data_IF_577486122096
#
_entry.id   IF_577486122096
#
_cell.length_a   1.000
_cell.length_b   1.000
_cell.length_c   1.000
_cell.angle_alpha   90.00
_cell.angle_beta   90.00
_cell.angle_gamma   90.00
#
_symmetry.space_group_name_H-M   'P 1'
#
loop_
_entity.id
_entity.type
_entity.pdbx_description
1 polymer ?
#
# COMPACT_ATOMS: atom_id res chain seq x y z
N UNK A 1 1.56 33.12 -25.74
CA UNK A 1 0.46 32.08 -25.99
C UNK A 1 1.61 30.23 -25.75
N UNK A 2 3.31 30.77 -25.40
CA UNK A 2 3.98 29.45 -24.91
C UNK A 2 3.33 28.37 -24.21
N UNK A 3 2.99 29.41 -23.13
CA UNK A 3 2.62 28.31 -21.49
C UNK A 3 1.01 27.27 -21.43
N UNK A 4 0.41 27.92 -22.96
CA UNK A 4 -1.26 27.06 -22.85
C UNK A 4 -0.55 25.87 -23.72
N UNK A 5 0.40 25.97 -24.60
CA UNK A 5 0.61 24.83 -25.21
C UNK A 5 1.43 24.00 -24.47
N UNK A 6 2.41 24.43 -23.60
CA UNK A 6 3.28 23.17 -22.49
C UNK A 6 2.34 22.74 -21.84
N UNK A 7 1.04 23.37 -21.04
CA UNK A 7 0.17 22.79 -20.27
C UNK A 7 -0.83 22.02 -21.17
N UNK A 8 -1.48 21.98 -22.40
CA UNK A 8 -2.05 20.93 -23.23
C UNK A 8 -1.42 20.11 -23.85
N UNK A 9 -0.29 20.31 -24.42
CA UNK A 9 1.19 19.09 -24.54
C UNK A 9 1.29 18.26 -22.79
N UNK A 10 1.26 18.55 -21.73
CA UNK A 10 1.58 17.90 -20.39
C UNK A 10 0.06 17.70 -20.21
N UNK A 11 -1.20 17.81 -20.28
CA UNK A 11 -2.37 16.91 -20.27
C UNK A 11 -2.65 16.13 -21.63
N UNK A 12 -1.96 16.25 -22.50
CA UNK A 12 -2.28 14.84 -23.83
C UNK A 12 -1.16 14.49 -23.51
N UNK A 13 -0.03 14.44 -22.66
CA UNK A 13 0.86 13.22 -22.26
C UNK A 13 0.45 12.22 -21.02
N UNK A 14 -0.31 13.21 -20.15
CA UNK A 14 -0.81 12.50 -19.31
C UNK A 14 -2.35 11.91 -19.56
N UNK A 15 -2.62 12.01 -21.26
CA UNK A 15 -4.32 11.35 -21.83
C UNK A 15 -3.89 9.93 -21.98
N UNK A 16 -2.62 10.07 -22.57
CA UNK A 16 -2.19 8.79 -22.84
C UNK A 16 -2.32 7.82 -21.59
N UNK A 17 -1.48 8.03 -20.94
CA UNK A 17 -1.22 6.92 -19.44
C UNK A 17 -2.78 6.48 -19.13
N UNK A 18 -3.78 7.49 -18.75
CA UNK A 18 -5.01 7.90 -18.00
C UNK A 18 -5.73 8.73 -18.58
N UNK A 19 -6.52 8.24 -19.72
CA UNK A 19 -7.30 8.46 -20.61
C UNK A 19 -8.61 9.16 -20.10
N UNK A 20 -8.90 8.65 -18.97
CA UNK A 20 -10.22 9.13 -18.26
C UNK A 20 -10.38 10.27 -17.30
N UNK A 21 -8.72 9.67 -16.65
CA UNK A 21 -8.59 11.53 -15.41
C UNK A 21 -8.28 12.47 -16.04
N UNK A 22 -7.70 12.54 -17.43
CA UNK A 22 -6.58 13.31 -18.68
C UNK A 22 -8.40 13.94 -18.74
N UNK A 23 -9.29 13.34 -19.73
CA UNK A 23 -10.50 13.84 -20.49
C UNK A 23 -11.41 14.60 -19.39
N UNK A 24 -11.44 13.83 -18.20
CA UNK A 24 -12.36 14.44 -17.37
C UNK A 24 -11.92 15.85 -16.75
N UNK A 25 -10.78 16.05 -16.26
CA UNK A 25 -10.10 17.43 -16.45
C UNK A 25 -10.10 18.27 -17.34
N UNK A 26 -9.74 18.33 -18.43
CA UNK A 26 -10.02 18.99 -19.75
C UNK A 26 -11.62 19.51 -19.47
N UNK A 27 -12.48 18.50 -19.53
CA UNK A 27 -14.10 19.27 -19.58
C UNK A 27 -14.16 19.93 -18.30
N UNK A 28 -13.91 19.72 -17.35
CA UNK A 28 -13.86 20.61 -16.12
C UNK A 28 -13.55 21.92 -16.67
N UNK A 29 -11.94 21.96 -17.14
CA UNK A 29 -11.49 23.37 -17.14
C UNK A 29 -12.35 23.82 -18.32
N UNK A 30 -12.55 23.07 -19.38
CA UNK A 30 -13.83 24.05 -20.72
C UNK A 30 -14.79 24.15 -20.04
N UNK A 31 -15.46 23.50 -18.90
CA UNK A 31 -16.79 23.62 -18.42
C UNK A 31 -16.99 25.11 -17.75
N UNK A 32 -15.31 25.04 -16.90
CA UNK A 32 -15.04 26.55 -15.92
C UNK A 32 -14.80 27.96 -17.15
N UNK A 33 -14.31 27.41 -18.23
CA UNK A 33 -13.86 28.52 -19.28
C UNK A 33 -15.63 28.78 -19.74
N UNK A 34 -16.05 28.20 -20.01
CA UNK A 34 -17.58 28.08 -20.99
C UNK A 34 -18.66 28.76 -20.17
N UNK A 35 -17.97 29.02 -18.54
CA UNK A 35 -19.00 29.05 -17.46
C UNK A 35 -20.38 28.44 -17.78
N UNK A 36 -20.39 26.87 -17.92
CA UNK A 36 -21.36 26.27 -18.35
C UNK A 36 -21.64 25.06 -17.35
N UNK A 37 -22.68 25.10 -16.39
CA UNK A 37 -22.98 24.40 -14.72
C UNK A 37 -22.57 22.68 -15.59
N UNK A 38 -23.40 22.54 -16.49
CA UNK A 38 -23.72 21.38 -16.95
C UNK A 38 -22.28 20.37 -17.73
N UNK A 39 -21.47 21.50 -18.60
CA UNK A 39 -20.36 20.85 -18.85
C UNK A 39 -19.49 20.39 -17.74
N UNK A 40 -19.19 21.46 -16.87
CA UNK A 40 -18.80 21.30 -15.32
C UNK A 40 -19.28 19.69 -14.64
N UNK A 41 -21.00 19.78 -14.48
CA UNK A 41 -21.57 18.52 -14.41
C UNK A 41 -20.59 17.80 -14.95
N UNK A 42 -20.80 17.31 -16.17
CA UNK A 42 -20.59 15.94 -17.26
C UNK A 42 -18.58 15.88 -16.70
N UNK A 43 -18.00 16.76 -16.52
CA UNK A 43 -16.87 16.82 -16.29
C UNK A 43 -16.86 16.19 -15.11
N UNK A 44 -17.03 16.67 -14.19
CA UNK A 44 -17.14 15.92 -12.64
C UNK A 44 -17.56 14.17 -12.46
N UNK A 45 -18.73 14.07 -13.28
CA UNK A 45 -19.29 12.72 -13.36
C UNK A 45 -18.18 11.76 -14.45
N UNK A 46 -17.37 12.45 -15.20
CA UNK A 46 -16.85 11.39 -16.05
C UNK A 46 -15.08 11.38 -15.19
N UNK A 47 -14.92 12.52 -14.69
CA UNK A 47 -13.67 12.69 -13.90
C UNK A 47 -14.15 11.37 -12.60
N UNK A 48 -15.25 11.23 -11.84
CA UNK A 48 -15.33 10.37 -10.73
C UNK A 48 -15.30 8.79 -11.28
N UNK A 49 -16.30 8.66 -12.79
CA UNK A 49 -16.00 7.06 -13.01
C UNK A 49 -14.75 6.59 -13.44
N UNK A 50 -13.89 8.10 -13.86
CA UNK A 50 -12.57 7.52 -14.42
C UNK A 50 -11.47 7.05 -13.19
N UNK A 51 -11.77 7.96 -12.18
CA UNK A 51 -11.10 7.32 -10.85
C UNK A 51 -11.45 6.39 -10.10
N UNK A 52 -12.88 5.84 -10.15
CA UNK A 52 -13.32 4.33 -10.34
C UNK A 52 -12.51 3.33 -10.81
N UNK A 53 -12.39 4.15 -12.25
CA UNK A 53 -11.21 2.82 -13.36
C UNK A 53 -10.35 2.54 -12.91
N UNK A 54 -9.61 3.88 -13.05
CA UNK A 54 -8.50 3.55 -12.38
C UNK A 54 -7.88 3.17 -10.89
N UNK A 55 -8.96 3.13 -10.13
CA UNK A 55 -8.22 2.36 -8.92
C UNK A 55 -8.64 0.77 -9.26
N UNK A 56 -9.42 0.47 -9.76
CA UNK A 56 -9.65 -0.95 -10.13
C UNK A 56 -8.60 -1.60 -11.10
N UNK A 57 -8.14 -0.73 -11.52
CA UNK A 57 -7.28 -1.69 -12.64
C UNK A 57 -5.93 -2.23 -11.54
N UNK A 58 -5.78 -3.26 -11.65
CA UNK A 58 -4.89 -3.61 -10.89
C UNK A 58 -3.67 -4.13 -11.22
N UNK A 59 -3.20 -3.67 -12.58
CA UNK A 59 -1.68 -4.01 -13.59
C UNK A 59 -0.69 -2.97 -12.83
N UNK A 60 -1.12 -1.73 -12.17
CA UNK A 60 -0.26 -0.52 -11.75
C UNK A 60 0.11 -0.81 -10.75
N UNK A 61 1.46 -0.76 -10.04
CA UNK A 61 1.79 -1.04 -8.78
C UNK A 61 0.78 0.84 -8.34
N UNK A 62 0.89 0.20 -6.43
CA UNK A 62 0.56 1.87 -5.99
C UNK A 62 1.64 3.13 -5.71
N UNK A 63 2.46 2.78 -6.10
CA UNK A 63 3.30 3.72 -6.84
C UNK A 63 3.35 4.43 -7.99
N UNK A 64 3.02 3.30 -8.95
CA UNK A 64 2.55 4.00 -10.24
C UNK A 64 1.59 5.11 -10.14
N UNK A 65 0.42 4.47 -9.50
CA UNK A 65 -0.51 5.03 -9.16
C UNK A 65 -0.38 6.00 -8.44
N UNK A 66 -0.13 6.37 -7.35
CA UNK A 66 0.18 7.64 -6.79
C UNK A 66 1.06 9.06 -7.42
N UNK A 67 1.98 8.21 -8.27
CA UNK A 67 2.56 9.79 -9.26
C UNK A 67 2.06 10.14 -10.35
N UNK A 68 0.98 9.47 -10.71
CA UNK A 68 -0.05 9.92 -11.98
C UNK A 68 -0.69 11.18 -11.20
N UNK A 69 -1.18 10.81 -10.14
CA UNK A 69 -2.26 11.54 -9.57
C UNK A 69 -1.63 13.12 -8.84
N UNK A 70 0.06 12.46 -8.27
CA UNK A 70 0.63 13.96 -8.21
C UNK A 70 1.12 14.87 -9.26
N UNK A 71 1.12 13.90 -10.48
CA UNK A 71 1.80 14.72 -11.48
C UNK A 71 -0.15 15.97 -12.54
N UNK A 72 -0.88 15.00 -12.31
CA UNK A 72 -2.23 15.21 -12.76
C UNK A 72 -2.69 16.61 -11.27
N UNK A 73 -2.07 16.50 -10.08
CA UNK A 73 -2.35 17.41 -9.35
C UNK A 73 -1.25 18.85 -9.48
N UNK A 74 -0.45 18.32 -9.71
CA UNK A 74 0.70 19.63 -10.25
C UNK A 74 -0.02 20.05 -11.35
N UNK A 75 -0.63 19.31 -12.36
CA UNK A 75 -0.69 20.15 -13.63
C UNK A 75 -1.95 21.02 -13.19
N UNK A 76 -3.02 20.58 -12.54
CA UNK A 76 -4.23 21.54 -12.35
C UNK A 76 -3.78 22.47 -11.21
N UNK A 77 -2.80 22.43 -10.51
CA UNK A 77 -2.45 23.83 -9.73
C UNK A 77 -1.47 24.50 -10.85
N UNK A 78 -0.52 23.94 -11.64
CA UNK A 78 0.06 24.81 -12.57
C UNK A 78 -0.87 25.79 -13.15
N UNK A 79 -1.93 24.87 -14.19
CA UNK A 79 -2.97 25.81 -14.91
C UNK A 79 -4.14 26.84 -14.04
N UNK A 80 -4.20 26.86 -12.67
CA UNK A 80 -4.81 27.14 -11.87
C UNK A 80 -4.09 28.72 -11.46
N UNK A 81 -2.87 28.18 -11.42
CA UNK A 81 -1.76 29.91 -11.56
C UNK A 81 -1.55 30.34 -12.49
N UNK A 82 -1.79 30.07 -13.35
CA UNK A 82 -1.76 30.57 -15.02
C UNK A 82 -2.83 31.10 -15.15
N UNK A 83 -3.86 30.71 -14.95
CA UNK A 83 -5.63 31.35 -14.85
C UNK A 83 -5.52 32.25 -14.15
N UNK A 84 -5.02 32.58 -12.60
CA UNK A 84 -4.78 33.47 -11.28
C UNK A 84 -3.98 34.30 -11.78
N UNK A 85 -2.74 34.40 -12.84
CA UNK A 85 -2.56 35.31 -13.06
C UNK A 85 -2.74 36.12 -13.85
N UNK A 86 -3.41 35.70 -15.02
CA UNK A 86 -4.21 36.48 -15.61
C UNK A 86 -5.54 37.36 -15.36
N UNK A 87 -6.10 36.52 -14.06
CA UNK A 87 -7.02 37.08 -13.42
C UNK A 87 -6.86 38.29 -12.28
N UNK A 88 -5.35 38.59 -12.16
CA UNK A 88 -4.73 39.52 -11.22
C UNK A 88 -4.66 40.89 -11.84
N UNK A 89 -5.60 41.20 -13.18
CA UNK A 89 -5.18 42.41 -13.52
C UNK A 89 -6.53 42.84 -13.28
N UNK A 90 -7.67 42.30 -12.58
CA UNK A 90 -8.83 42.96 -12.41
C UNK A 90 -9.22 43.22 -10.71
N UNK A 91 -8.48 42.91 -9.85
CA UNK A 91 -8.59 42.78 -8.29
C UNK A 91 -8.11 44.28 -7.90
N UNK A 92 -9.19 44.70 -6.73
CA UNK A 92 -9.27 46.01 -6.00
C UNK A 92 -9.01 45.83 -4.51
N UNK A 93 -8.50 45.00 -3.85
CA UNK A 93 -8.45 44.55 -2.70
C UNK A 93 -7.45 45.23 -1.58
N UNK A 94 -7.78 45.72 -0.58
CA UNK A 94 -6.90 46.69 0.13
C UNK A 94 -5.40 45.14 0.36
N UNK A 95 -4.45 45.97 0.61
CA UNK A 95 -3.01 45.63 0.25
C UNK A 95 -2.67 44.70 1.68
N UNK A 96 -3.50 44.54 3.04
CA UNK A 96 -2.66 43.82 3.93
C UNK A 96 -3.54 42.11 3.88
N UNK A 97 -4.84 42.75 3.28
CA UNK A 97 -6.14 41.53 3.51
C UNK A 97 -5.24 40.50 1.89
N UNK A 98 -4.91 41.11 0.77
CA UNK A 98 -3.92 40.14 -0.34
C UNK A 98 -2.59 39.97 0.48
N UNK A 99 -1.57 40.47 1.00
CA UNK A 99 -0.64 39.70 1.69
C UNK A 99 -1.11 38.45 3.01
N UNK A 100 -2.01 38.50 3.34
CA UNK A 100 -2.36 37.37 4.10
C UNK A 100 -2.91 36.19 3.26
N UNK A 101 -3.58 36.71 2.28
CA UNK A 101 -4.54 35.82 1.40
C UNK A 101 -3.35 34.53 0.45
N UNK A 102 -2.08 35.52 0.19
CA UNK A 102 -0.98 34.81 -0.58
C UNK A 102 -0.26 34.24 0.46
N UNK A 103 -0.10 34.61 1.69
CA UNK A 103 0.75 33.93 2.93
C UNK A 103 0.12 31.94 3.10
N UNK A 104 -1.49 32.54 3.04
CA UNK A 104 -2.13 31.66 3.12
C UNK A 104 -2.26 30.22 2.38
N UNK A 105 -2.23 30.68 1.01
CA UNK A 105 -1.86 30.15 -0.48
C UNK A 105 -0.92 29.48 -0.62
N UNK A 106 0.13 30.09 -0.25
CA UNK A 106 1.90 29.13 -0.26
C UNK A 106 1.72 28.39 1.25
N UNK A 107 1.34 28.64 2.10
CA UNK A 107 1.39 27.66 2.93
C UNK A 107 0.63 26.33 2.87
N UNK A 108 -0.64 26.45 2.20
CA UNK A 108 -1.57 25.47 1.61
C UNK A 108 -0.75 24.61 0.37
N UNK A 109 0.05 25.31 -0.19
CA UNK A 109 0.74 24.63 -1.39
C UNK A 109 1.82 24.03 -1.09
N UNK A 110 2.35 24.53 0.22
CA UNK A 110 3.76 23.84 0.75
C UNK A 110 3.09 22.59 1.74
N UNK A 111 2.51 22.94 2.38
CA UNK A 111 1.68 21.66 3.30
C UNK A 111 1.02 20.73 2.28
N UNK A 112 0.16 21.03 1.11
CA UNK A 112 0.02 19.87 0.27
C UNK A 112 0.97 19.10 -0.54
N UNK A 113 2.16 19.70 -0.91
CA UNK A 113 3.15 19.29 -1.22
C UNK A 113 4.16 18.40 -0.32
N UNK A 114 3.77 19.07 0.95
CA UNK A 114 4.38 18.02 2.13
C UNK A 114 3.68 16.53 2.65
N UNK A 115 2.53 16.67 2.37
CA UNK A 115 1.60 15.40 2.98
C UNK A 115 1.94 14.39 1.79
N UNK A 116 2.07 14.84 0.15
CA UNK A 116 2.10 14.26 -1.02
C UNK A 116 3.51 13.49 -1.26
N UNK A 117 4.67 14.23 -0.52
CA UNK A 117 6.04 13.74 -0.71
C UNK A 117 5.91 12.51 0.76
N UNK A 118 5.53 12.69 1.74
CA UNK A 118 5.37 12.41 2.64
C UNK A 118 4.57 10.43 2.07
N UNK A 119 3.28 10.78 1.94
CA UNK A 119 2.68 9.50 1.20
C UNK A 119 3.60 8.89 0.45
N UNK A 120 4.08 9.34 -0.70
CA UNK A 120 4.43 8.84 -2.09
C UNK A 120 6.10 8.33 -1.33
N UNK A 121 7.27 8.99 -0.35
CA UNK A 121 7.65 7.78 0.27
C UNK A 121 7.06 6.53 0.85
N UNK A 122 5.89 6.60 1.81
CA UNK A 122 5.73 6.03 2.31
C UNK A 122 5.04 4.53 1.24
N UNK A 123 4.71 4.76 0.59
CA UNK A 123 4.26 4.19 -0.69
C UNK A 123 5.37 2.98 -1.44
N UNK A 124 6.84 3.85 -1.73
CA UNK A 124 7.98 3.66 -2.04
C UNK A 124 8.71 2.26 -1.27
N UNK A 125 8.69 2.98 0.25
CA UNK A 125 9.41 2.03 1.23
C UNK A 125 8.47 0.64 0.76
N UNK A 126 7.47 0.69 1.20
CA UNK A 126 6.61 -0.58 1.03
C UNK A 126 6.70 -1.46 -0.46
N UNK A 127 6.28 -0.49 -1.36
CA UNK A 127 6.83 -1.39 -2.86
C UNK A 127 8.27 -2.07 -2.65
N UNK A 128 9.29 -1.09 -2.43
CA UNK A 128 10.43 -1.82 -2.18
C UNK A 128 10.23 -3.13 -1.39
N UNK A 129 9.73 -3.26 -0.45
CA UNK A 129 9.71 -4.21 0.77
C UNK A 129 9.37 -5.37 -0.31
N UNK A 130 8.01 -5.19 -0.48
CA UNK A 130 7.36 -6.26 -1.49
C UNK A 130 8.17 -6.59 -2.94
N UNK A 131 8.95 -5.72 -3.68
CA UNK A 131 10.11 -5.81 -5.00
C UNK A 131 11.18 -6.75 -4.33
N UNK A 132 11.75 -6.23 -3.34
CA UNK A 132 13.47 -6.63 -2.74
C UNK A 132 13.13 -7.98 -1.55
N UNK A 133 11.94 -7.90 -0.64
CA UNK A 133 11.95 -8.93 0.29
C UNK A 133 12.18 -10.02 -0.60
N UNK A 134 12.92 -10.96 0.21
CA UNK A 134 13.41 -12.75 0.15
C UNK A 134 12.07 -13.20 0.13
N UNK A 135 11.67 -14.40 -0.73
CA UNK A 135 10.42 -15.14 -0.39
C UNK A 135 10.99 -16.02 0.92
N UNK A 136 10.08 -16.21 1.32
CA UNK A 136 10.21 -17.42 2.95
C UNK A 136 8.65 -18.03 2.94
N UNK A 137 8.88 -19.44 3.05
CA UNK A 137 7.04 -19.79 3.24
C UNK A 137 7.35 -20.34 4.99
N UNK A 138 6.26 -20.12 5.32
CA UNK A 138 6.04 -20.63 6.61
C UNK A 138 4.79 -21.29 6.56
N UNK A 139 5.32 -22.97 7.38
CA UNK A 139 4.04 -23.72 7.33
C UNK A 139 2.60 -23.39 8.45
N UNK A 140 1.80 -23.47 7.88
CA UNK A 140 0.31 -23.11 8.63
C UNK A 140 0.41 -24.11 9.85
N UNK A 141 0.00 -23.80 10.86
CA UNK A 141 -0.72 -25.08 11.82
C UNK A 141 -2.25 -25.37 11.39
N UNK A 142 -2.73 -26.17 11.90
CA UNK A 142 -4.15 -26.93 11.47
C UNK A 142 -5.32 -25.67 12.72
N UNK A 143 -5.85 -24.67 11.58
CA UNK A 143 -6.76 -23.69 12.12
C UNK A 143 -8.14 -23.75 12.03
N UNK A 144 -9.14 -24.08 12.53
CA UNK A 144 -10.12 -23.49 12.26
C UNK A 144 -10.43 -22.75 11.27
N UNK A 145 -10.96 -22.87 9.76
CA UNK A 145 -10.98 -21.49 8.84
C UNK A 145 -12.00 -20.80 9.21
N UNK A 146 -12.72 -21.02 10.27
CA UNK A 146 -14.23 -20.22 10.17
C UNK A 146 -14.31 -19.27 10.99
N UNK A 147 -14.32 -17.82 10.89
CA UNK A 147 -15.55 -16.87 11.78
C UNK A 147 -16.63 -16.15 10.95
N UNK A 148 -17.56 -16.37 11.58
CA UNK A 148 -18.65 -16.11 10.98
C UNK A 148 -19.02 -14.43 10.93
N UNK A 149 -18.72 -13.53 11.14
CA UNK A 149 -18.81 -12.73 11.96
C UNK A 149 -18.48 -10.67 11.24
N UNK A 150 -17.69 -11.21 10.68
CA UNK A 150 -17.13 -10.12 9.61
C UNK A 150 -16.59 -10.20 7.89
N UNK A 151 -17.26 -11.76 7.81
CA UNK A 151 -17.28 -12.45 5.91
C UNK A 151 -16.13 -13.59 6.18
N UNK A 152 -16.05 -13.75 4.91
CA UNK A 152 -15.34 -15.31 4.70
C UNK A 152 -13.63 -14.92 5.14
N UNK A 153 -13.01 -15.71 5.78
CA UNK A 153 -11.77 -15.13 6.62
C UNK A 153 -11.20 -16.41 7.28
N UNK A 154 -9.86 -16.77 6.68
CA UNK A 154 -8.82 -17.88 7.54
C UNK A 154 -7.99 -17.33 8.39
N UNK A 155 -8.17 -17.74 9.47
CA UNK A 155 -7.21 -17.75 10.72
C UNK A 155 -6.28 -17.82 10.65
N UNK A 156 -4.77 -17.53 10.86
CA UNK A 156 -3.69 -17.94 10.22
C UNK A 156 -2.98 -17.92 11.71
N UNK A 157 -2.39 -19.38 11.92
CA UNK A 157 -1.23 -19.61 13.37
C UNK A 157 -0.54 -20.16 12.48
N UNK A 158 0.84 -20.30 13.00
CA UNK A 158 2.03 -21.04 12.21
C UNK A 158 2.52 -22.13 13.01
N UNK A 159 2.82 -23.08 12.65
CA UNK A 159 3.66 -24.37 13.20
C UNK A 159 4.86 -23.55 14.08
N UNK A 160 5.49 -22.60 13.18
CA UNK A 160 6.79 -21.72 13.60
C UNK A 160 6.59 -21.19 15.30
N UNK A 161 5.29 -20.32 15.12
CA UNK A 161 4.75 -19.86 16.27
C UNK A 161 4.55 -20.82 17.72
N UNK A 162 4.06 -21.86 17.55
CA UNK A 162 4.17 -22.40 18.27
C UNK A 162 5.27 -23.17 19.16
N UNK A 163 6.09 -23.68 18.03
CA UNK A 163 7.55 -24.06 18.58
C UNK A 163 8.09 -22.50 19.16
N UNK A 164 8.42 -21.45 18.73
CA UNK A 164 8.75 -20.23 19.69
C UNK A 164 8.02 -19.70 20.42
N UNK A 165 6.83 -19.95 20.93
CA UNK A 165 5.81 -19.67 22.42
C UNK A 165 6.31 -20.95 23.49
N UNK A 166 6.72 -21.63 22.80
CA UNK A 166 7.13 -22.97 23.67
C UNK A 166 8.63 -22.91 24.03
N UNK A 167 9.73 -22.55 23.48
CA UNK A 167 11.37 -22.07 23.51
C UNK A 167 10.93 -20.78 24.67
N UNK A 168 10.06 -19.15 24.23
CA UNK A 168 10.32 -18.40 25.06
C UNK A 168 9.74 -18.95 26.23
N UNK A 169 8.20 -20.09 26.66
CA UNK A 169 7.71 -20.38 27.83
C UNK A 169 9.06 -21.01 28.57
N UNK A 170 9.98 -21.67 28.35
CA UNK A 170 11.23 -22.30 28.44
C UNK A 170 12.28 -21.35 29.17
N UNK A 171 12.67 -20.50 28.31
CA UNK A 171 13.25 -19.20 28.81
C UNK A 171 12.77 -18.19 29.76
N UNK A 172 11.48 -18.57 29.48
CA UNK A 172 11.00 -17.26 31.12
C UNK A 172 10.63 -17.99 31.96
N UNK A 173 11.02 -19.23 32.27
CA UNK A 173 10.62 -19.55 33.70
C UNK A 173 9.47 -19.87 33.78
N UNK A 174 8.45 -20.77 32.65
CA UNK A 174 6.97 -20.67 32.98
C UNK A 174 6.30 -19.57 33.21
N UNK A 175 6.85 -18.57 32.64
CA UNK A 175 5.97 -17.13 32.74
C UNK A 175 5.77 -16.19 31.84
N UNK A 176 4.62 -16.27 30.38
CA UNK A 176 5.07 -15.46 29.05
C UNK A 176 5.05 -13.50 30.01
N UNK A 177 5.34 -12.99 29.33
CA UNK A 177 5.27 -11.64 29.34
C UNK A 177 3.69 -11.71 28.73
N UNK A 178 3.15 -10.38 29.15
CA UNK A 178 1.67 -10.30 28.34
C UNK A 178 1.82 -9.54 26.59
N UNK A 179 3.39 -8.45 26.49
CA UNK A 179 3.72 -8.33 25.41
C UNK A 179 4.80 -8.43 25.33
N UNK A 180 5.68 -8.92 24.15
CA UNK A 180 6.92 -9.05 24.06
C UNK A 180 7.34 -8.64 22.15
N UNK A 181 8.11 -7.89 22.00
CA UNK A 181 8.60 -7.91 20.52
C UNK A 181 10.15 -8.30 20.29
N UNK A 182 10.05 -9.50 19.48
CA UNK A 182 11.64 -9.87 19.35
C UNK A 182 12.19 -10.59 18.17
N UNK A 183 13.41 -10.93 17.96
CA UNK A 183 13.21 -11.78 16.43
C UNK A 183 13.76 -12.88 16.97
N UNK A 184 13.52 -13.49 16.15
CA UNK A 184 14.01 -15.54 16.06
C UNK A 184 14.83 -15.47 14.43
N UNK A 185 15.44 -16.56 14.82
CA UNK A 185 16.82 -16.60 13.85
C UNK A 185 15.78 -18.36 13.34
N UNK A 186 15.61 -17.96 12.24
CA UNK A 186 14.80 -19.54 11.39
C UNK A 186 15.86 -19.77 10.26
N UNK A 187 15.53 -21.04 10.01
CA UNK A 187 16.98 -21.68 8.78
C UNK A 187 15.97 -22.07 8.05
N UNK A 188 16.40 -21.85 6.53
CA UNK A 188 15.66 -22.04 5.65
C UNK A 188 15.60 -23.15 4.54
N UNK A 189 14.93 -23.90 4.72
CA UNK A 189 15.25 -25.31 3.34
C UNK A 189 15.57 -25.12 2.18
N UNK A 190 15.94 -26.25 1.33
CA UNK A 190 16.16 -26.37 -0.50
C UNK A 190 14.45 -25.48 -0.74
N UNK A 191 13.74 -25.91 -0.30
CA UNK A 191 12.71 -25.19 -0.74
C UNK A 191 11.53 -23.64 -0.01
N UNK A 192 12.54 -22.99 0.53
CA UNK A 192 12.86 -22.04 1.56
C UNK A 192 11.59 -22.07 2.21
N UNK A 193 11.76 -23.15 2.67
CA UNK A 193 10.66 -23.28 3.75
C UNK A 193 11.35 -22.65 5.40
N UNK A 194 10.89 -22.03 6.50
CA UNK A 194 11.47 -21.60 7.59
C UNK A 194 11.14 -22.54 8.48
N UNK A 195 12.54 -23.27 9.03
CA UNK A 195 12.03 -24.03 10.48
C UNK A 195 12.69 -23.35 11.67
N UNK A 196 12.20 -23.10 12.83
CA UNK A 196 12.74 -22.62 13.90
C UNK A 196 14.01 -23.75 14.60
N UNK A 197 15.40 -22.44 14.12
CA UNK A 197 16.44 -22.63 14.74
C UNK A 197 17.15 -22.29 16.31
N UNK A 198 17.01 -20.73 16.82
CA UNK A 198 16.89 -20.48 18.25
C UNK A 198 16.32 -19.03 17.84
N UNK A 199 16.40 -18.41 19.46
CA UNK A 199 15.80 -17.26 19.44
C UNK A 199 17.28 -15.90 19.36
N UNK A 200 16.96 -14.60 18.57
CA UNK A 200 17.78 -13.93 18.24
C UNK A 200 18.59 -13.93 19.30
N UNK A 201 20.10 -14.14 19.54
CA UNK A 201 20.64 -14.15 20.97
C UNK A 201 22.08 -12.90 20.00
N UNK A 202 21.67 -12.06 18.43
CA UNK A 202 22.74 -11.12 18.09
C UNK A 202 23.96 -12.11 17.55
N UNK A 203 23.92 -13.45 17.52
CA UNK A 203 25.22 -13.98 16.91
C UNK A 203 25.00 -13.81 15.49
N UNK A 204 25.88 -14.08 14.63
CA UNK A 204 26.06 -13.57 12.96
C UNK A 204 24.99 -14.59 12.84
N UNK A 205 24.51 -14.82 11.55
CA UNK A 205 23.72 -15.43 10.68
C UNK A 205 24.29 -16.50 10.05
N UNK A 206 24.04 -17.64 9.86
CA UNK A 206 24.71 -18.56 8.57
C UNK A 206 24.04 -18.18 7.45
N UNK A 207 24.41 -18.43 6.03
CA UNK A 207 24.21 -18.11 4.62
C UNK A 207 23.06 -18.65 4.66
N UNK A 208 22.45 -20.02 5.20
CA UNK A 208 20.91 -20.60 5.58
C UNK A 208 19.87 -19.92 6.38
N UNK A 209 20.70 -19.27 7.60
CA UNK A 209 19.76 -18.39 8.60
C UNK A 209 18.88 -17.42 8.06
N UNK A 210 18.11 -16.64 8.67
CA UNK A 210 17.48 -15.54 8.36
C UNK A 210 16.91 -15.20 9.85
N UNK A 211 16.89 -13.49 10.00
CA UNK A 211 15.86 -13.29 11.37
C UNK A 211 14.53 -12.78 10.81
N UNK A 212 13.66 -13.29 11.99
CA UNK A 212 12.16 -13.22 11.72
C UNK A 212 12.02 -12.41 12.79
N UNK A 213 10.88 -10.62 12.24
CA UNK A 213 10.66 -9.87 13.69
C UNK A 213 9.19 -11.23 14.26
N UNK A 214 8.98 -11.27 15.11
CA UNK A 214 8.02 -11.61 15.95
C UNK A 214 7.32 -10.73 17.04
N UNK A 215 5.50 -10.70 17.51
CA UNK A 215 5.03 -9.97 18.61
C UNK A 215 4.59 -10.69 19.06
N UNK A 216 4.57 -10.83 20.56
CA UNK A 216 3.96 -11.65 21.32
C UNK A 216 3.11 -11.22 21.89
N UNK A 217 1.20 -11.51 22.05
CA UNK A 217 0.41 -10.35 23.05
C UNK A 217 -0.35 -11.30 23.36
N UNK A 218 -0.63 -11.25 24.38
CA UNK A 218 -1.88 -12.26 25.22
C UNK A 218 -1.33 -13.65 25.04
N UNK A 219 -0.50 -13.65 25.21
CA UNK A 219 1.02 -15.33 25.24
C UNK A 219 0.60 -16.04 23.82
N UNK A 220 -0.18 -15.65 22.43
CA UNK A 220 0.08 -15.28 21.29
C UNK A 220 1.19 -14.63 20.38
N UNK A 221 2.08 -15.85 20.20
CA UNK A 221 3.66 -14.89 19.08
C UNK A 221 2.44 -15.40 17.94
N UNK A 222 2.60 -14.05 16.64
CA UNK A 222 2.52 -13.65 15.76
C UNK A 222 3.62 -13.25 14.76
N UNK A 223 3.33 -13.56 13.70
CA UNK A 223 4.07 -13.31 12.63
C UNK A 223 3.21 -12.29 11.23
N UNK A 224 3.34 -11.06 11.11
CA UNK A 224 3.05 -10.24 10.41
C UNK A 224 1.53 -10.43 10.56
N UNK A 225 0.66 -11.30 10.18
CA UNK A 225 -0.70 -11.37 10.36
C UNK A 225 -1.33 -12.67 10.86
N UNK A 226 -2.35 -12.64 11.39
CA UNK A 226 -3.19 -13.40 12.05
C UNK A 226 -4.98 -14.30 10.91
N UNK A 227 -5.05 -13.33 10.33
CA UNK A 227 -5.94 -13.68 9.14
C UNK A 227 -5.83 -13.12 7.73
N UNK A 228 -6.14 -13.83 7.24
CA UNK A 228 -6.36 -14.10 5.24
C UNK A 228 -7.52 -13.56 4.81
N UNK A 229 -8.20 -12.77 4.40
CA UNK A 229 -9.12 -12.64 4.06
C UNK A 229 -9.69 -13.08 2.84
N UNK A 230 -10.81 -13.15 1.83
CA UNK A 230 -10.81 -13.78 0.96
C UNK A 230 -12.91 -13.67 0.96
N UNK A 231 -13.29 -13.34 -0.55
CA UNK A 231 -14.32 -13.33 -1.35
C UNK A 231 -15.18 -14.16 -0.76
N UNK A 232 -16.51 -14.24 -0.52
CA UNK A 232 -17.51 -14.93 0.22
C UNK A 232 -18.01 -16.40 -1.03
N UNK A 233 -17.35 -17.64 -0.59
CA UNK A 233 -17.68 -18.59 -1.31
C UNK A 233 -16.45 -19.40 -2.17
N UNK A 234 -15.08 -18.37 -1.45
CA UNK A 234 -13.81 -19.28 -1.66
C UNK A 234 -13.35 -20.06 -0.66
N UNK A 235 -13.41 -20.00 0.16
CA UNK A 235 -13.35 -20.95 1.45
C UNK A 235 -12.94 -22.54 1.05
N UNK A 236 -13.53 -23.13 0.77
CA UNK A 236 -12.67 -24.68 0.00
C UNK A 236 -11.66 -24.34 -0.45
N UNK A 237 -11.72 -23.57 -1.55
CA UNK A 237 -10.12 -23.33 -2.32
C UNK A 237 -9.15 -23.28 -1.49
N UNK A 238 -9.03 -22.32 0.15
CA UNK A 238 -8.31 -21.93 1.01
C UNK A 238 -8.07 -22.86 2.24
N UNK A 239 -8.94 -24.09 2.36
CA UNK A 239 -8.72 -25.09 3.19
C UNK A 239 -7.88 -26.23 3.20
N UNK A 240 -7.12 -26.24 1.43
CA UNK A 240 -5.81 -27.06 1.75
C UNK A 240 -4.53 -26.29 1.68
N UNK A 241 -4.83 -25.10 2.12
CA UNK A 241 -3.52 -24.08 2.69
C UNK A 241 -2.59 -24.69 3.99
N UNK A 242 -1.09 -25.04 3.47
CA UNK A 242 0.11 -25.79 4.14
C UNK A 242 0.90 -24.97 4.50
N UNK A 243 0.99 -24.11 3.48
CA UNK A 243 2.12 -22.82 3.49
C UNK A 243 1.63 -21.60 3.52
N UNK A 244 1.84 -20.36 3.68
CA UNK A 244 1.92 -18.91 4.30
C UNK A 244 3.06 -18.49 3.42
N UNK A 245 3.16 -17.40 2.17
CA UNK A 245 4.37 -16.93 1.71
C UNK A 245 4.61 -15.48 1.76
N UNK A 246 5.71 -15.34 2.74
CA UNK A 246 5.76 -13.99 3.21
C UNK A 246 7.07 -14.07 2.63
N UNK A 247 7.26 -12.37 2.22
CA UNK A 247 8.56 -11.75 1.89
C UNK A 247 9.18 -10.81 3.44
N UNK A 248 10.23 -10.82 3.44
CA UNK A 248 10.81 -10.84 4.31
C UNK A 248 11.87 -9.79 3.93
N UNK A 249 11.73 -8.37 4.93
CA UNK A 249 13.39 -7.92 4.36
C UNK A 249 14.48 -7.33 4.99
N UNK A 250 15.42 -6.65 5.04
CA UNK A 250 16.93 -7.01 5.54
C UNK A 250 16.93 -6.50 7.02
N UNK A 251 16.02 -5.89 7.85
CA UNK A 251 15.16 -5.78 8.86
C UNK A 251 14.11 -7.15 9.63
N UNK A 252 14.01 -8.37 8.98
CA UNK A 252 13.25 -9.35 9.38
C UNK A 252 12.09 -9.30 9.77
N UNK A 253 11.25 -7.84 9.11
CA UNK A 253 9.87 -7.67 9.05
C UNK A 253 9.25 -8.19 7.55
N UNK A 254 8.24 -9.26 8.01
CA UNK A 254 7.30 -10.43 7.04
C UNK A 254 6.14 -9.72 6.55
N UNK A 255 5.90 -9.71 5.23
CA UNK A 255 4.84 -9.43 4.80
C UNK A 255 4.18 -10.86 4.13
N UNK A 256 2.75 -11.05 4.18
CA UNK A 256 2.04 -12.08 3.61
C UNK A 256 1.57 -11.61 2.33
N UNK A 257 1.73 -12.54 1.21
CA UNK A 257 1.77 -12.18 -0.07
C UNK A 257 0.68 -13.44 -0.61
N UNK A 258 0.15 -14.94 -0.39
CA UNK A 258 -0.35 -15.52 -0.74
C UNK A 258 -0.27 -17.29 -0.16
N UNK A 259 -1.09 -17.89 0.03
CA UNK A 259 -1.24 -18.48 0.26
C UNK A 259 -0.80 -19.99 -0.64
N UNK A 260 -0.37 -21.25 -0.23
CA UNK A 260 -0.09 -22.54 -1.04
C UNK A 260 -0.40 -23.87 -0.08
N UNK A 261 -0.65 -24.43 -1.37
CA UNK A 261 -0.77 -26.12 -0.44
C UNK A 261 0.14 -26.58 -0.65
N UNK A 262 0.00 -28.41 -0.32
CA UNK A 262 1.02 -28.59 0.26
C UNK A 262 2.49 -29.00 -1.01
N UNK A 263 2.09 -29.15 -1.95
CA UNK A 263 2.90 -29.01 -3.61
C UNK A 263 3.37 -27.66 -3.74
N UNK A 264 3.17 -27.08 -2.64
CA UNK A 264 3.79 -25.43 -3.04
C UNK A 264 3.00 -24.41 -4.52
N UNK A 265 1.57 -25.10 -4.55
CA UNK A 265 0.99 -24.51 -5.62
C UNK A 265 0.17 -23.15 -4.94
N UNK A 266 0.02 -22.16 -5.74
CA UNK A 266 -0.15 -20.85 -4.80
C UNK A 266 -1.99 -21.02 -5.25
N UNK A 267 -2.68 -21.50 -3.77
CA UNK A 267 -3.49 -21.29 -3.47
C UNK A 267 -4.42 -19.80 -3.92
N UNK A 268 -5.41 -19.64 -4.80
CA UNK A 268 -5.70 -18.39 -5.18
C UNK A 268 -4.95 -17.38 -5.49
N UNK A 269 -5.64 -16.97 -6.18
CA UNK A 269 -4.61 -15.88 -7.58
C UNK A 269 -5.37 -15.16 -8.73
N UNK A 270 -5.76 -13.98 -8.71
CA UNK A 270 -6.24 -13.55 -9.73
C UNK A 270 -5.02 -14.45 -10.55
N UNK A 271 -5.16 -14.97 -12.06
CA UNK A 271 -4.09 -14.77 -12.56
C UNK A 271 -3.44 -13.87 -13.11
N UNK A 272 -1.66 -13.80 -13.88
CA UNK A 272 -1.15 -12.94 -13.91
C UNK A 272 -1.67 -11.62 -14.94
#
# INVERSE_FOLDING_TARGET
MAPAVHAAAALAGLAFYVPGLSAGLALLLLGYALGQRLVLGAGVVLWLVALGHYYYWLDLSLLAKSGLLLLLGIAVLGARGLLARRAHEADSRPQERRARASRFRWALMLSTLLVLAAVNAAIWHKERHLAEGEIVYLALAPVDPRSLMQGDYMALDFALAQRLRQALYEDHSQTLPDALNGEVVVRLDDAQVARFQRLDDGSPLASDERRLAFRLRHGQVRFATDAFFFQEGHAERYDAARYGQFRVNAQGALLLTGLYDEALQRLGGLAP
#
